data_IF_301763514146
#
_entry.id   IF_301763514146
#
_cell.length_a   1.000
_cell.length_b   1.000
_cell.length_c   1.000
_cell.angle_alpha   90.00
_cell.angle_beta   90.00
_cell.angle_gamma   90.00
#
_symmetry.space_group_name_H-M   'P 1'
#
loop_
_entity.id
_entity.type
_entity.pdbx_description
1 polymer ?
#
# COMPACT_ATOMS: atom_id res chain seq x y z
N UNK A 1 -25.84 -1.79 5.82
CA UNK A 1 -24.62 -2.73 5.49
C UNK A 1 -24.00 -3.57 4.55
N UNK A 2 -23.03 -3.31 4.17
CA UNK A 2 -22.36 -3.94 2.87
C UNK A 2 -22.78 -5.53 3.45
N UNK A 3 -23.11 -6.10 2.58
CA UNK A 3 -24.00 -7.57 2.69
C UNK A 3 -22.25 -8.01 3.16
N UNK A 4 -22.46 -9.40 3.94
CA UNK A 4 -21.41 -10.62 3.81
C UNK A 4 -20.41 -10.65 3.04
N UNK A 5 -19.28 -10.80 2.88
CA UNK A 5 -18.56 -11.05 1.51
C UNK A 5 -18.20 -12.63 1.74
N UNK A 6 -18.48 -13.49 0.77
CA UNK A 6 -18.74 -14.45 1.00
C UNK A 6 -17.00 -15.07 0.38
N UNK A 7 -16.31 -14.71 1.76
CA UNK A 7 -14.49 -15.52 0.82
C UNK A 7 -15.00 -17.17 0.90
N UNK A 8 -14.08 -17.65 0.06
CA UNK A 8 -14.04 -19.16 -0.15
C UNK A 8 -12.54 -19.41 0.88
N UNK A 9 -12.08 -20.25 0.86
CA UNK A 9 -10.29 -20.62 1.57
C UNK A 9 -9.73 -19.55 1.34
N UNK A 10 -8.63 -19.35 2.72
CA UNK A 10 -7.67 -19.03 2.43
C UNK A 10 -6.51 -19.03 0.96
N UNK A 11 -6.61 -20.14 1.05
CA UNK A 11 -5.84 -20.84 -0.27
C UNK A 11 -6.46 -20.17 -1.48
N UNK A 12 -7.84 -20.08 -1.94
CA UNK A 12 -8.25 -19.78 -3.31
C UNK A 12 -8.50 -18.13 -2.96
N UNK A 13 -8.38 -17.41 -2.06
CA UNK A 13 -8.10 -16.08 -2.12
C UNK A 13 -6.68 -15.52 -2.30
N UNK A 14 -5.94 -16.24 -1.65
CA UNK A 14 -4.52 -15.94 -1.89
C UNK A 14 -4.28 -16.04 -3.67
N UNK A 15 -4.66 -17.27 -4.13
CA UNK A 15 -4.69 -17.61 -5.89
C UNK A 15 -5.14 -16.40 -6.12
N UNK A 16 -6.59 -15.76 -5.73
CA UNK A 16 -7.21 -14.71 -6.32
C UNK A 16 -6.54 -13.06 -6.03
N UNK A 17 -5.83 -13.28 -5.00
CA UNK A 17 -4.82 -12.01 -4.97
C UNK A 17 -3.91 -12.01 -5.74
N UNK A 18 -3.23 -13.32 -6.14
CA UNK A 18 -2.26 -13.44 -6.96
C UNK A 18 -2.78 -12.93 -8.24
N UNK A 19 -3.66 -13.65 -8.80
CA UNK A 19 -4.46 -12.73 -10.16
C UNK A 19 -4.54 -11.22 -10.20
N UNK A 20 -4.82 -11.15 -9.24
CA UNK A 20 -5.25 -9.22 -8.80
C UNK A 20 -3.68 -8.57 -8.98
N UNK A 21 -2.40 -9.04 -8.27
CA UNK A 21 -1.42 -8.58 -8.33
C UNK A 21 -0.52 -8.86 -9.95
N UNK A 22 -1.21 -9.66 -10.96
CA UNK A 22 -0.78 -9.34 -12.03
C UNK A 22 -1.93 -8.80 -13.26
N UNK A 23 -2.97 -8.55 -12.87
CA UNK A 23 -4.01 -7.70 -14.18
C UNK A 23 -3.18 -6.33 -13.60
N UNK A 24 -3.09 -5.73 -12.16
CA UNK A 24 -2.13 -4.50 -11.47
C UNK A 24 -1.40 -3.68 -12.81
N UNK A 25 -0.14 -5.18 -13.30
CA UNK A 25 0.74 -4.72 -13.87
C UNK A 25 0.17 -3.73 -15.41
N UNK A 26 -1.09 -4.04 -15.82
CA UNK A 26 -1.22 -3.75 -17.11
C UNK A 26 -2.53 -2.73 -16.64
N UNK A 27 -2.68 -2.81 -15.34
CA UNK A 27 -4.37 -1.92 -15.53
C UNK A 27 -4.51 -0.36 -15.34
N UNK A 28 -5.50 0.23 -16.12
CA UNK A 28 -5.17 1.58 -16.34
C UNK A 28 -5.59 2.60 -15.31
N UNK A 29 -6.25 2.13 -14.40
CA UNK A 29 -7.26 2.26 -13.35
C UNK A 29 -7.03 2.01 -12.33
N UNK A 30 -5.71 1.68 -11.75
CA UNK A 30 -5.26 0.51 -10.80
C UNK A 30 -6.01 0.80 -9.08
N UNK A 31 -6.58 2.02 -9.07
CA UNK A 31 -6.95 2.34 -7.50
C UNK A 31 -7.99 1.49 -6.97
N UNK A 32 -9.20 1.17 -7.80
CA UNK A 32 -10.06 0.45 -7.17
C UNK A 32 -9.51 -1.29 -6.70
N UNK A 33 -8.77 -1.47 -8.23
CA UNK A 33 -7.87 -3.16 -7.75
C UNK A 33 -6.80 -3.03 -6.60
N UNK A 34 -6.21 -1.77 -5.99
CA UNK A 34 -5.38 -1.45 -5.03
C UNK A 34 -6.24 -1.74 -3.45
N UNK A 35 -7.29 -1.06 -3.79
CA UNK A 35 -8.31 -1.14 -2.50
C UNK A 35 -9.19 -2.39 -2.39
N UNK A 36 -9.50 -3.15 -3.41
CA UNK A 36 -9.94 -4.81 -3.35
C UNK A 36 -8.72 -5.27 -2.64
N UNK A 37 -7.68 -5.51 -2.87
CA UNK A 37 -6.21 -6.37 -2.42
C UNK A 37 -6.46 -5.43 -1.05
N UNK A 38 -6.35 -4.47 -0.47
CA UNK A 38 -6.31 -4.21 1.01
C UNK A 38 -7.50 -4.53 1.78
N UNK A 39 -8.83 -4.78 0.73
CA UNK A 39 -9.84 -4.52 2.24
C UNK A 39 -9.73 -6.44 1.88
N UNK A 40 -8.97 -7.47 0.97
CA UNK A 40 -9.27 -8.32 1.11
C UNK A 40 -7.80 -8.88 2.54
N UNK A 41 -7.21 -8.25 2.39
CA UNK A 41 -5.88 -8.44 4.03
C UNK A 41 -6.58 -7.86 5.33
N UNK A 42 -7.11 -6.99 4.83
CA UNK A 42 -7.71 -6.10 6.16
C UNK A 42 -9.09 -7.44 6.74
N UNK A 43 -9.65 -7.76 5.61
CA UNK A 43 -10.61 -9.30 5.81
C UNK A 43 -10.01 -10.52 6.64
N UNK A 44 -8.77 -10.66 6.09
CA UNK A 44 -8.27 -11.91 6.12
C UNK A 44 -6.83 -12.02 6.69
N UNK A 45 -6.61 -11.45 7.64
CA UNK A 45 -5.00 -10.97 8.28
C UNK A 45 -3.77 -11.83 8.00
N UNK A 46 -4.00 -13.11 7.64
CA UNK A 46 -2.85 -14.18 7.14
C UNK A 46 -2.66 -14.38 6.26
N UNK A 47 -3.35 -13.39 4.89
CA UNK A 47 -3.11 -12.64 3.63
C UNK A 47 -2.06 -11.80 3.73
N UNK A 48 -1.61 -11.35 4.57
CA UNK A 48 -1.00 -9.66 4.64
C UNK A 48 0.76 -10.15 4.02
N UNK A 49 1.43 -11.17 4.97
CA UNK A 49 2.42 -11.49 5.13
C UNK A 49 2.42 -12.08 3.26
N UNK A 50 1.55 -12.46 3.01
CA UNK A 50 1.81 -13.66 1.72
C UNK A 50 1.91 -12.09 0.42
N UNK A 51 1.12 -11.37 0.63
CA UNK A 51 0.95 -9.93 -0.06
C UNK A 51 2.13 -9.28 -0.45
N UNK A 52 2.69 -9.13 1.22
CA UNK A 52 4.41 -8.47 0.88
C UNK A 52 5.18 -9.55 0.15
N UNK A 53 4.90 -10.52 0.48
CA UNK A 53 6.57 -11.45 -0.15
C UNK A 53 6.19 -11.46 -1.90
N UNK A 54 4.70 -11.63 -2.40
CA UNK A 54 4.62 -11.27 -3.27
C UNK A 54 4.79 -10.07 -4.19
N UNK A 55 4.51 -8.78 -3.19
CA UNK A 55 5.53 -7.88 -3.94
C UNK A 55 7.00 -7.57 -4.14
N UNK A 56 7.40 -8.32 -3.16
CA UNK A 56 8.86 -8.45 -2.98
C UNK A 56 9.46 -8.49 -4.30
N UNK A 57 8.84 -9.62 -4.28
CA UNK A 57 9.05 -11.05 -5.68
C UNK A 57 8.76 -9.52 -6.81
N UNK A 58 7.86 -9.50 -7.09
CA UNK A 58 7.68 -8.52 -8.27
C UNK A 58 8.80 -7.51 -8.30
N UNK A 59 9.18 -6.63 -7.63
CA UNK A 59 9.75 -5.49 -7.31
C UNK A 59 11.36 -5.88 -7.79
N UNK A 60 11.48 -7.05 -7.73
CA UNK A 60 13.03 -8.03 -7.59
C UNK A 60 13.49 -8.23 -8.62
N UNK A 61 14.22 -6.94 -9.49
CA UNK A 61 14.80 -7.49 -10.45
C UNK A 61 13.42 -7.71 -11.36
N UNK A 62 12.83 -6.52 -11.85
CA UNK A 62 11.86 -6.27 -12.52
C UNK A 62 11.96 -6.42 -14.21
N UNK A 63 11.51 -6.99 -15.09
CA UNK A 63 11.48 -6.75 -16.53
C UNK A 63 11.74 -5.58 -16.98
N UNK A 64 11.05 -4.64 -16.88
CA UNK A 64 11.02 -3.22 -17.16
C UNK A 64 11.23 -2.60 -15.53
N UNK A 65 12.47 -2.73 -15.21
CA UNK A 65 12.69 -1.25 -13.80
C UNK A 65 12.05 0.15 -13.96
N UNK A 66 11.49 0.74 -13.14
CA UNK A 66 10.93 1.92 -13.23
C UNK A 66 9.63 2.04 -14.39
N UNK A 67 8.97 0.99 -15.17
CA UNK A 67 7.76 0.97 -16.24
C UNK A 67 6.71 0.96 -14.94
N UNK A 68 5.60 1.20 -15.84
CA UNK A 68 4.07 1.29 -15.42
C UNK A 68 4.02 0.06 -14.96
N UNK A 69 3.92 -0.98 -14.73
CA UNK A 69 3.55 -2.17 -14.09
C UNK A 69 4.60 -2.41 -12.91
N UNK A 70 6.09 -2.02 -12.79
CA UNK A 70 7.01 -2.22 -11.69
C UNK A 70 6.43 -1.15 -10.48
N UNK A 71 5.74 0.30 -11.25
CA UNK A 71 5.07 0.95 -10.74
C UNK A 71 3.98 1.02 -9.61
N UNK A 72 3.11 0.18 -10.32
CA UNK A 72 2.10 -0.06 -9.86
C UNK A 72 2.45 -1.10 -8.27
N UNK A 73 3.36 -2.02 -8.17
CA UNK A 73 3.36 -2.72 -7.27
C UNK A 73 4.00 -2.06 -6.15
N UNK A 74 4.73 -0.71 -6.72
CA UNK A 74 5.84 0.08 -5.56
C UNK A 74 4.60 0.88 -5.08
N UNK A 75 3.35 1.71 -5.86
CA UNK A 75 2.32 1.95 -5.02
C UNK A 75 1.33 1.13 -4.17
N UNK A 76 1.11 -0.04 -4.64
CA UNK A 76 -0.01 -0.87 -3.78
C UNK A 76 1.32 -1.24 -2.26
N UNK A 77 2.58 -1.46 -2.46
CA UNK A 77 3.09 -1.89 -1.70
C UNK A 77 3.15 -0.26 -0.60
N UNK A 78 3.61 0.51 -1.29
CA UNK A 78 3.56 2.06 -0.35
C UNK A 78 1.63 2.26 0.53
N UNK A 79 0.68 1.59 0.18
CA UNK A 79 -0.75 1.34 0.24
C UNK A 79 -0.65 0.99 1.44
N UNK A 80 -0.20 -0.69 1.25
CA UNK A 80 0.17 -1.71 1.96
C UNK A 80 1.07 -1.17 3.22
N UNK A 81 1.97 -0.50 3.52
CA UNK A 81 2.84 -0.01 4.79
C UNK A 81 2.17 1.21 5.70
N UNK A 82 1.25 1.84 4.87
CA UNK A 82 0.21 2.80 5.16
C UNK A 82 -0.95 1.92 6.33
N UNK A 83 -1.30 0.71 6.15
CA UNK A 83 -2.30 0.11 6.38
C UNK A 83 -2.16 -1.06 7.03
N UNK A 84 -0.79 -2.00 7.03
CA UNK A 84 -0.86 -2.72 7.65
C UNK A 84 0.64 -2.89 8.01
N UNK A 85 0.78 -3.87 9.17
CA UNK A 85 2.36 -4.52 9.40
C UNK A 85 2.49 -5.74 9.16
N UNK A 86 3.33 -6.23 8.34
CA UNK A 86 3.92 -7.38 8.11
C UNK A 86 4.68 -8.07 9.65
N UNK A 87 4.24 -9.42 9.65
CA UNK A 87 5.03 -10.39 11.06
C UNK A 87 6.51 -9.90 10.78
N UNK A 88 7.37 -9.78 11.94
CA UNK A 88 8.73 -10.09 12.00
C UNK A 88 9.30 -10.32 11.43
N UNK A 89 9.52 -11.77 10.98
CA UNK A 89 10.10 -12.25 9.87
C UNK A 89 10.47 -11.32 8.34
N UNK A 90 9.19 -11.28 7.99
CA UNK A 90 8.39 -10.35 6.50
C UNK A 90 9.17 -9.42 6.78
N UNK A 91 9.01 -8.49 7.86
CA UNK A 91 8.78 -7.24 8.49
C UNK A 91 11.14 -7.03 7.57
N UNK A 92 11.69 -7.73 8.47
CA UNK A 92 13.37 -7.87 7.84
C UNK A 92 13.57 -8.15 6.74
N UNK A 93 12.81 -9.04 6.36
CA UNK A 93 12.79 -9.08 4.72
C UNK A 93 12.49 -8.04 3.96
N UNK A 94 11.59 -7.18 4.74
CA UNK A 94 11.38 -6.05 3.13
C UNK A 94 11.87 -5.24 3.74
N UNK A 95 12.56 -4.87 4.93
CA UNK A 95 13.61 -3.68 5.28
C UNK A 95 14.94 -3.73 4.45
N UNK A 96 15.57 -5.00 4.20
CA UNK A 96 16.21 -5.30 3.23
C UNK A 96 16.41 -5.35 2.02
N UNK A 97 15.32 -5.84 1.50
CA UNK A 97 14.84 -5.31 0.08
C UNK A 97 14.81 -4.09 -0.15
N UNK A 98 14.26 -2.94 0.32
CA UNK A 98 14.23 -1.79 0.85
C UNK A 98 15.54 -0.90 0.83
N UNK A 99 16.60 -0.91 1.63
CA UNK A 99 17.77 -0.75 1.70
C UNK A 99 18.90 -1.10 0.85
N UNK A 100 19.07 -2.10 0.83
CA UNK A 100 20.13 -2.89 0.32
C UNK A 100 19.55 -3.32 -1.38
N UNK A 101 18.49 -3.45 -1.70
CA UNK A 101 18.49 -3.98 -3.03
C UNK A 101 17.85 -3.13 -3.90
N UNK A 102 16.95 -1.68 -3.26
CA UNK A 102 16.69 -0.81 -3.68
C UNK A 102 18.04 0.41 -3.75
N UNK A 103 17.40 0.88 -2.65
CA UNK A 103 18.04 2.36 -2.39
C UNK A 103 19.72 2.27 -2.30
N UNK A 104 20.34 1.06 -1.98
CA UNK A 104 21.41 1.27 -2.19
C UNK A 104 22.08 1.07 -3.35
N UNK A 105 21.37 0.34 -4.14
CA UNK A 105 21.64 0.06 -5.73
C UNK A 105 21.26 1.46 -6.87
N UNK A 106 20.01 1.92 -6.67
CA UNK A 106 19.66 2.99 -7.60
C UNK A 106 19.00 4.06 -6.79
N UNK A 107 19.97 4.45 -6.10
CA UNK A 107 19.46 5.94 -4.58
C UNK A 107 19.15 6.77 -5.75
N UNK A 108 18.72 7.13 -6.94
CA UNK A 108 18.18 8.28 -7.87
C UNK A 108 17.08 7.72 -8.22
N UNK A 109 16.42 6.44 -8.26
CA UNK A 109 15.26 6.23 -8.94
C UNK A 109 13.82 6.16 -8.60
N UNK A 110 13.23 6.16 -8.97
CA UNK A 110 11.64 6.42 -8.57
C UNK A 110 10.99 5.51 -7.26
N UNK A 111 11.84 3.75 -7.07
CA UNK A 111 11.36 2.57 -6.71
C UNK A 111 12.65 3.61 -5.21
N UNK A 112 13.43 3.91 -5.58
CA UNK A 112 14.23 4.24 -4.05
C UNK A 112 13.68 5.42 -3.48
N UNK A 113 12.83 6.13 -4.15
CA UNK A 113 11.80 7.22 -3.44
C UNK A 113 10.33 6.58 -2.66
N UNK A 114 9.94 5.66 -3.59
CA UNK A 114 9.29 4.77 -2.99
C UNK A 114 9.35 3.82 -1.63
N UNK A 115 10.82 3.18 -1.93
CA UNK A 115 11.26 2.48 -0.71
C UNK A 115 12.05 3.47 0.63
N UNK A 116 12.08 4.81 0.45
CA UNK A 116 12.38 5.41 1.77
C UNK A 116 10.87 5.53 2.06
N UNK A 117 10.01 5.87 1.49
CA UNK A 117 8.21 6.48 1.87
C UNK A 117 8.12 5.14 2.86
N UNK A 118 8.27 3.79 2.28
CA UNK A 118 7.58 2.74 2.85
C UNK A 118 7.96 2.57 4.01
N UNK A 119 9.87 2.53 4.59
CA UNK A 119 10.66 2.74 5.34
C UNK A 119 9.69 3.23 6.66
N UNK A 120 9.76 4.69 6.22
CA UNK A 120 9.09 5.51 7.12
C UNK A 120 7.75 5.12 7.68
N UNK A 121 6.78 4.96 6.50
CA UNK A 121 5.46 4.59 6.91
C UNK A 121 5.35 3.87 7.97
N UNK A 122 6.11 2.45 7.78
CA UNK A 122 6.19 0.80 8.67
C UNK A 122 7.04 1.13 10.24
N UNK A 123 7.65 2.62 10.04
CA UNK A 123 7.87 2.72 11.38
C UNK A 123 6.65 3.98 12.29
N UNK A 124 5.73 4.51 11.62
CA UNK A 124 4.54 4.92 12.12
C UNK A 124 3.41 4.17 11.94
N UNK A 125 2.95 3.28 11.39
CA UNK A 125 1.36 2.65 11.08
C UNK A 125 1.47 1.92 12.27
N UNK A 126 0.32 1.75 12.56
CA UNK A 126 -0.33 0.63 14.32
C UNK A 126 -1.54 -0.05 13.97
N UNK A 127 -1.72 -0.30 12.62
CA UNK A 127 -3.32 -1.13 12.28
C UNK A 127 -4.11 -0.16 12.08
N UNK A 128 -4.95 -0.15 11.17
CA UNK A 128 -6.18 0.47 10.71
C UNK A 128 -7.29 -0.35 10.77
N UNK A 129 -8.56 0.12 11.20
CA UNK A 129 -9.98 -0.34 11.26
C UNK A 129 -10.36 -0.40 9.98
N UNK A 130 -10.25 0.27 9.29
CA UNK A 130 -10.52 0.57 7.31
C UNK A 130 -9.29 0.57 6.15
N UNK A 131 -9.45 0.34 5.74
CA UNK A 131 -8.50 0.64 4.63
C UNK A 131 -8.71 2.09 4.05
N UNK A 132 -7.54 2.46 3.29
CA UNK A 132 -7.17 3.59 2.28
C UNK A 132 -8.81 4.09 1.73
N UNK A 133 -9.24 5.01 1.56
CA UNK A 133 -10.04 5.57 0.65
C UNK A 133 -9.42 5.51 -1.13
N UNK A 134 -10.56 5.47 -2.07
CA UNK A 134 -9.63 5.92 -3.50
C UNK A 134 -8.98 7.18 -3.03
N UNK A 135 -9.25 8.33 -2.85
CA UNK A 135 -8.77 9.67 -2.50
C UNK A 135 -7.24 9.27 -1.87
N UNK A 136 -7.63 8.75 -0.41
CA UNK A 136 -6.37 8.41 0.17
C UNK A 136 -5.05 7.70 -0.98
N UNK A 137 -5.59 6.49 -1.48
CA UNK A 137 -4.83 5.72 -2.22
C UNK A 137 -4.51 6.26 -3.58
N UNK A 138 -4.59 7.42 -4.13
CA UNK A 138 -4.49 8.44 -5.27
C UNK A 138 -3.72 8.94 -4.95
N UNK A 139 -3.10 10.09 -3.62
CA UNK A 139 -2.38 10.78 -3.32
C UNK A 139 -0.85 9.38 -2.61
N UNK A 140 -1.32 8.28 -2.18
CA UNK A 140 -0.44 7.77 -1.86
C UNK A 140 0.10 7.20 -2.73
N UNK A 141 0.04 6.96 -4.17
CA UNK A 141 0.15 6.64 -5.55
C UNK A 141 1.39 7.40 -5.75
N UNK A 142 1.37 8.90 -5.30
CA UNK A 142 2.45 9.98 -5.32
C UNK A 142 3.08 10.22 -4.36
N UNK A 143 2.62 9.71 -2.90
CA UNK A 143 3.21 10.12 -1.75
C UNK A 143 2.90 11.09 -1.31
N UNK A 144 1.90 11.72 -2.19
CA UNK A 144 1.24 13.20 -1.69
C UNK A 144 0.61 12.86 0.05
N UNK A 145 0.13 13.99 0.62
CA UNK A 145 -0.84 14.20 1.68
C UNK A 145 -2.24 14.82 0.95
N UNK A 146 -3.33 13.84 1.72
CA UNK A 146 -4.36 14.70 1.47
C UNK A 146 -4.76 15.93 1.97
N UNK A 147 -5.87 16.74 1.43
CA UNK A 147 -6.97 17.62 2.05
C UNK A 147 -7.71 17.51 2.58
N UNK A 148 -7.59 18.04 3.83
CA UNK A 148 -9.66 17.66 4.23
C UNK A 148 -9.88 18.89 5.12
N UNK A 149 -10.74 18.88 5.19
CA UNK A 149 -11.75 20.40 5.21
C UNK A 149 -12.43 20.27 6.56
N UNK A 150 -12.20 20.90 7.80
CA UNK A 150 -12.80 20.63 8.96
C UNK A 150 -13.77 21.86 8.96
N UNK A 151 -14.96 21.51 8.91
CA UNK A 151 -15.92 22.57 9.41
C UNK A 151 -16.43 23.11 10.93
N UNK A 152 -16.37 23.65 11.16
CA UNK A 152 -16.42 24.33 12.62
C UNK A 152 -17.80 24.96 13.05
N UNK A 153 -18.71 24.90 14.18
CA UNK A 153 -19.67 25.30 14.05
C UNK A 153 -19.68 26.55 14.22
N UNK A 154 -20.46 27.75 13.38
CA UNK A 154 -20.17 29.31 13.85
C UNK A 154 -18.61 30.09 13.27
N UNK A 155 -17.92 28.97 12.42
CA UNK A 155 -16.76 29.86 11.79
C UNK A 155 -16.44 28.95 10.28
N UNK A 156 -15.67 29.57 9.80
CA UNK A 156 -15.62 29.21 8.54
C UNK A 156 -14.45 28.26 8.54
N UNK A 157 -14.73 27.15 7.48
CA UNK A 157 -14.21 25.93 7.27
C UNK A 157 -12.60 25.83 7.11
N UNK A 158 -12.03 25.72 7.56
CA UNK A 158 -10.45 25.21 7.50
C UNK A 158 -9.63 23.82 6.60
N UNK A 159 -9.27 24.14 5.83
CA UNK A 159 -8.40 23.27 4.92
C UNK A 159 -6.80 23.07 5.72
N UNK A 160 -6.88 21.46 5.85
CA UNK A 160 -5.85 21.00 6.66
C UNK A 160 -5.10 19.41 5.73
N UNK A 161 -3.98 20.20 5.68
CA UNK A 161 -3.09 18.94 4.80
C UNK A 161 -3.15 17.80 5.82
N UNK A 162 -3.20 15.72 5.45
CA UNK A 162 -3.16 15.01 6.66
C UNK A 162 -2.84 13.92 5.72
N UNK A 163 -2.32 13.05 6.53
CA UNK A 163 -1.19 11.66 6.03
C UNK A 163 -2.00 10.88 6.83
N UNK A 164 -1.55 9.46 6.12
CA UNK A 164 -2.40 8.35 6.42
C UNK A 164 -1.91 8.05 8.22
N UNK A 165 -1.18 8.74 8.78
CA UNK A 165 -0.78 8.76 10.40
C UNK A 165 -1.27 10.02 11.23
N UNK A 166 -1.60 10.94 10.51
CA UNK A 166 -2.78 11.99 11.13
C UNK A 166 -3.47 12.02 12.24
N UNK A 167 -3.34 12.54 13.48
CA UNK A 167 -4.42 12.26 14.60
C UNK A 167 -5.19 13.24 14.66
N UNK A 168 -6.15 13.23 15.38
CA UNK A 168 -7.23 14.38 15.69
C UNK A 168 -6.74 15.19 17.47
N UNK A 169 -5.84 14.61 17.69
CA UNK A 169 -5.16 15.34 19.09
C UNK A 169 -4.16 16.27 18.78
#
# INVERSE_FOLDING_TARGET
APGPRSYTTLRDEAVKLFNSLQQLESERDPVPLMQGVLQTCLDLPPLVDEIYCQLVKQTTAPPAPGGQGDLHYWQLLTCMSCTFLPSPPVLRFLRFHLDRRTESRFPTSEMAKYACFIREALGKTKGRECVPSLEEILVLMRRQEMICTVHCPGAPACSVAISSHTTAE
#
